data_IF_906792383723
#
_entry.id   IF_906792383723
#
_cell.length_a   1.000
_cell.length_b   1.000
_cell.length_c   1.000
_cell.angle_alpha   90.00
_cell.angle_beta   90.00
_cell.angle_gamma   90.00
#
_symmetry.space_group_name_H-M   'P 1'
#
loop_
_entity.id
_entity.type
_entity.pdbx_description
1 polymer ?
#
# COMPACT_ATOMS: atom_id res chain seq x y z
N UNK A 1 -18.09 14.38 -22.63
CA UNK A 1 -17.26 13.38 -21.88
C UNK A 1 -18.00 12.09 -22.24
N UNK A 2 -17.39 10.99 -22.85
CA UNK A 2 -18.27 9.95 -23.11
C UNK A 2 -18.61 9.38 -22.18
N UNK A 3 -19.69 8.19 -22.50
CA UNK A 3 -19.96 7.30 -21.07
C UNK A 3 -18.73 6.23 -20.64
N UNK A 4 -17.99 5.78 -21.42
CA UNK A 4 -16.67 5.08 -20.57
C UNK A 4 -16.13 6.40 -19.76
N UNK A 5 -15.67 7.37 -19.74
CA UNK A 5 -15.25 8.71 -19.04
C UNK A 5 -16.11 8.82 -17.57
N UNK A 6 -16.77 8.63 -17.93
CA UNK A 6 -18.13 9.13 -16.99
C UNK A 6 -18.42 7.36 -15.65
N UNK A 7 -18.13 6.64 -16.89
CA UNK A 7 -18.03 5.30 -15.68
C UNK A 7 -16.70 4.89 -14.82
N UNK A 8 -15.67 5.26 -15.33
CA UNK A 8 -14.21 5.73 -14.81
C UNK A 8 -14.27 6.27 -13.52
N UNK A 9 -15.06 7.85 -14.22
CA UNK A 9 -15.30 8.75 -12.77
C UNK A 9 -16.36 7.92 -11.75
N UNK A 10 -17.28 7.27 -12.25
CA UNK A 10 -18.01 6.46 -11.24
C UNK A 10 -17.47 5.42 -10.27
N UNK A 11 -16.07 4.60 -10.73
CA UNK A 11 -14.92 3.92 -9.80
C UNK A 11 -14.56 4.82 -9.14
N UNK A 12 -14.23 6.12 -10.05
CA UNK A 12 -13.08 6.70 -9.49
C UNK A 12 -13.55 7.21 -7.45
N UNK A 13 -15.13 8.12 -8.04
CA UNK A 13 -15.75 8.58 -7.06
C UNK A 13 -15.95 7.56 -5.92
N UNK A 14 -16.39 6.33 -6.26
CA UNK A 14 -16.57 5.02 -5.34
C UNK A 14 -15.35 4.96 -4.61
N UNK A 15 -14.02 4.90 -5.30
CA UNK A 15 -12.65 4.45 -4.28
C UNK A 15 -12.56 6.26 -3.41
N UNK A 16 -13.01 7.03 -3.74
CA UNK A 16 -12.87 8.31 -3.46
C UNK A 16 -13.69 8.48 -2.11
N UNK A 17 -14.69 7.66 -1.83
CA UNK A 17 -15.87 8.22 -1.03
C UNK A 17 -15.76 6.77 0.15
N UNK A 18 -14.95 6.02 -0.11
CA UNK A 18 -14.87 4.91 0.92
C UNK A 18 -13.95 5.72 2.13
N UNK A 19 -14.76 4.96 3.21
CA UNK A 19 -14.35 5.48 4.77
C UNK A 19 -12.47 5.51 4.73
N UNK A 20 -11.80 4.68 3.91
CA UNK A 20 -10.32 4.61 4.05
C UNK A 20 -9.45 5.59 3.15
N UNK A 21 -10.39 6.24 2.29
CA UNK A 21 -9.43 7.31 1.64
C UNK A 21 -8.87 8.69 2.64
N UNK A 22 -9.91 8.61 3.43
CA UNK A 22 -10.04 9.50 4.54
C UNK A 22 -9.39 9.16 6.25
N UNK A 23 -9.30 8.32 6.25
CA UNK A 23 -8.64 7.49 7.74
C UNK A 23 -7.95 8.54 8.06
N UNK A 24 -8.38 8.74 9.85
CA UNK A 24 -7.41 9.35 10.67
C UNK A 24 -6.16 8.92 10.97
N UNK A 25 -5.69 7.80 10.29
CA UNK A 25 -3.96 7.54 10.76
C UNK A 25 -3.47 8.43 10.34
N UNK A 26 -2.69 8.89 9.38
CA UNK A 26 -2.13 10.07 8.93
C UNK A 26 -2.29 11.43 9.78
N UNK A 27 -3.91 11.66 9.96
CA UNK A 27 -3.33 12.22 10.86
C UNK A 27 -3.01 12.68 12.33
N UNK A 28 -3.48 11.29 12.76
CA UNK A 28 -2.90 11.38 14.17
C UNK A 28 -1.29 11.15 14.17
N UNK A 29 -0.89 10.42 13.28
CA UNK A 29 0.63 9.84 13.32
C UNK A 29 1.17 11.57 12.67
N UNK A 30 0.69 12.43 12.45
CA UNK A 30 1.38 13.99 12.00
C UNK A 30 1.40 14.65 13.50
N UNK A 31 0.28 14.48 14.03
CA UNK A 31 -0.01 15.19 15.19
C UNK A 31 0.97 15.19 16.58
N UNK A 32 1.78 13.97 16.38
CA UNK A 32 2.80 13.76 17.31
C UNK A 32 3.88 12.11 16.88
N UNK A 33 5.28 12.70 17.23
CA UNK A 33 5.98 11.74 17.04
C UNK A 33 5.98 10.10 17.02
N UNK A 34 6.03 9.36 16.57
CA UNK A 34 5.80 7.88 17.19
C UNK A 34 7.31 7.49 17.90
N UNK A 35 7.12 6.96 19.29
CA UNK A 35 7.88 6.04 19.84
C UNK A 35 8.74 4.95 18.67
N UNK A 36 9.68 4.95 18.47
CA UNK A 36 10.27 3.59 18.23
C UNK A 36 9.96 2.29 17.92
N UNK A 37 9.25 2.09 19.11
CA UNK A 37 8.33 0.89 19.10
C UNK A 37 7.16 1.14 18.54
N UNK A 38 6.46 2.20 18.58
CA UNK A 38 5.23 2.11 17.42
C UNK A 38 5.62 2.67 15.63
N UNK A 39 6.90 3.51 15.16
CA UNK A 39 7.25 3.15 14.27
C UNK A 39 7.59 1.50 13.76
N UNK A 40 8.23 0.97 14.27
CA UNK A 40 8.70 -0.35 14.09
C UNK A 40 7.04 -1.10 13.94
N UNK A 41 6.42 -0.95 14.49
CA UNK A 41 5.31 -1.91 14.56
C UNK A 41 4.33 -1.73 12.92
N UNK A 42 3.98 -0.15 13.23
CA UNK A 42 3.39 0.47 12.50
C UNK A 42 4.74 -0.28 10.91
N UNK A 43 5.73 0.03 10.58
CA UNK A 43 6.20 -0.47 9.54
C UNK A 43 6.72 -1.81 9.26
N UNK A 44 6.52 -2.48 10.29
CA UNK A 44 6.34 -3.95 9.84
C UNK A 44 4.84 -4.25 9.46
N UNK A 45 4.08 -4.06 9.74
CA UNK A 45 2.26 -4.29 9.42
C UNK A 45 2.77 -3.66 7.10
N UNK A 46 2.99 -2.23 7.68
CA UNK A 46 3.02 -1.76 6.20
C UNK A 46 4.05 -2.27 5.14
N UNK A 47 5.20 -2.70 5.52
CA UNK A 47 6.19 -3.51 4.36
C UNK A 47 5.94 -4.77 4.02
N UNK A 48 4.89 -5.60 4.87
CA UNK A 48 4.28 -7.11 4.34
C UNK A 48 3.32 -6.59 3.70
N UNK A 49 2.57 -5.59 3.58
CA UNK A 49 1.64 -5.39 3.09
C UNK A 49 1.78 -4.43 1.71
N UNK A 50 2.65 -3.82 1.57
CA UNK A 50 3.23 -3.29 0.16
C UNK A 50 4.18 -4.77 -0.50
N UNK A 51 4.68 -5.33 0.30
CA UNK A 51 5.24 -6.65 -0.59
C UNK A 51 4.31 -7.06 -1.39
N UNK A 52 2.92 -7.48 -0.50
CA UNK A 52 1.70 -8.20 -1.34
C UNK A 52 1.35 -6.86 -2.41
N UNK A 53 1.24 -6.22 -2.66
CA UNK A 53 0.99 -5.25 -3.73
C UNK A 53 1.47 -5.51 -4.74
N UNK A 54 2.24 -5.42 -5.16
CA UNK A 54 2.91 -5.81 -6.50
C UNK A 54 2.48 -6.34 -7.78
N UNK A 55 1.71 -5.95 -8.90
CA UNK A 55 1.25 -7.02 -9.41
C UNK A 55 2.13 -7.52 -10.45
N UNK A 56 1.58 -8.88 -10.12
CA UNK A 56 2.65 -10.22 -11.01
C UNK A 56 2.17 -11.05 -11.15
N UNK A 57 2.91 -12.35 -11.02
CA UNK A 57 2.52 -13.83 -10.56
C UNK A 57 1.42 -13.93 -12.23
N UNK A 58 0.66 -14.60 -11.90
CA UNK A 58 -0.06 -14.73 -13.19
C UNK A 58 -1.24 -14.06 -14.24
N UNK A 59 -1.57 -12.87 -12.77
CA UNK A 59 -2.01 -11.79 -13.36
C UNK A 59 -2.20 -11.19 -15.34
N UNK A 60 -0.57 -10.94 -15.42
CA UNK A 60 -0.96 -10.35 -16.98
C UNK A 60 -1.09 -11.42 -17.65
N UNK A 61 -0.76 -12.54 -17.04
CA UNK A 61 -1.14 -14.18 -18.01
C UNK A 61 -2.94 -14.42 -18.11
N UNK A 62 -3.10 -14.16 -17.06
CA UNK A 62 -4.63 -13.73 -17.01
C UNK A 62 -5.79 -12.94 -18.13
N UNK A 63 -5.03 -11.84 -18.20
CA UNK A 63 -5.04 -10.43 -18.98
C UNK A 63 -5.31 -10.79 -20.23
N UNK A 64 -3.71 -11.80 -20.99
CA UNK A 64 -3.78 -12.22 -22.05
C UNK A 64 -4.99 -13.16 -22.25
N UNK A 65 -5.04 -13.92 -21.73
CA UNK A 65 -6.26 -15.01 -21.70
C UNK A 65 -7.49 -14.55 -22.32
N UNK A 66 -7.99 -13.28 -21.53
CA UNK A 66 -9.07 -12.42 -22.17
C UNK A 66 -8.73 -11.84 -23.36
N UNK A 67 -7.56 -11.69 -23.71
CA UNK A 67 -7.77 -10.99 -24.79
C UNK A 67 -7.31 -9.38 -24.50
N UNK A 68 -6.82 -8.99 -23.42
CA UNK A 68 -6.67 -7.50 -22.47
C UNK A 68 -5.07 -7.51 -22.79
N UNK A 69 -4.55 -7.66 -24.07
CA UNK A 69 -2.85 -7.98 -23.97
C UNK A 69 -2.17 -6.52 -23.78
N UNK A 70 -3.06 -4.85 -24.16
CA UNK A 70 -2.11 -3.82 -23.69
C UNK A 70 -2.61 -3.56 -21.81
N UNK A 71 -3.84 -4.44 -21.61
CA UNK A 71 -3.78 -4.28 -20.00
C UNK A 71 -2.71 -4.78 -19.49
N UNK A 72 -2.44 -5.81 -20.23
CA UNK A 72 -1.47 -6.93 -19.29
C UNK A 72 0.19 -5.91 -19.47
N UNK A 73 0.20 -5.66 -20.56
CA UNK A 73 1.40 -4.54 -20.70
C UNK A 73 1.27 -3.13 -19.86
N UNK A 74 0.40 -2.76 -19.45
CA UNK A 74 -0.04 -1.94 -18.50
C UNK A 74 0.68 -2.00 -17.19
N UNK A 75 0.17 -3.12 -16.55
CA UNK A 75 0.15 -3.59 -15.33
C UNK A 75 1.32 -4.56 -14.99
N UNK A 76 2.40 -4.71 -16.48
CA UNK A 76 3.39 -5.28 -16.20
C UNK A 76 4.62 -3.91 -16.18
N UNK A 77 4.26 -2.89 -16.53
CA UNK A 77 5.01 -1.31 -16.52
C UNK A 77 5.19 -1.16 -14.84
N UNK A 78 3.90 -1.18 -14.38
CA UNK A 78 3.55 -0.87 -12.62
C UNK A 78 4.48 -1.69 -11.96
N UNK A 79 4.55 -3.51 -12.58
CA UNK A 79 5.37 -4.27 -11.87
C UNK A 79 6.71 -3.73 -12.12
N UNK A 80 7.42 -3.60 -13.09
CA UNK A 80 8.61 -3.16 -12.94
C UNK A 80 9.52 -1.85 -12.67
N UNK A 81 8.30 -0.74 -12.33
CA UNK A 81 8.80 0.10 -11.76
C UNK A 81 8.28 0.20 -10.31
N UNK A 82 7.83 -0.93 -9.91
CA UNK A 82 7.96 -1.57 -8.10
C UNK A 82 9.45 -2.12 -7.67
N UNK A 83 10.03 -2.28 -9.16
CA UNK A 83 11.55 -3.38 -8.40
C UNK A 83 12.65 -2.49 -7.73
N UNK A 84 12.67 -2.93 -6.58
CA UNK A 84 13.69 -2.63 -5.87
C UNK A 84 13.21 -1.45 -4.76
N UNK A 85 11.50 -1.26 -4.24
CA UNK A 85 11.18 -0.45 -3.18
C UNK A 85 11.08 -1.26 -1.87
N UNK A 86 11.51 -2.34 -2.06
CA UNK A 86 11.45 -3.36 -0.08
C UNK A 86 12.86 -2.88 -0.05
N UNK A 87 13.92 -2.82 -0.40
CA UNK A 87 15.15 -2.08 0.31
C UNK A 87 14.86 -0.93 0.58
N UNK A 88 14.25 0.10 -0.26
CA UNK A 88 14.26 1.02 0.48
C UNK A 88 13.23 1.54 1.49
N UNK A 89 12.25 0.99 1.71
CA UNK A 89 11.08 0.87 2.50
C UNK A 89 11.96 0.59 3.96
N UNK A 90 12.43 -0.93 3.70
CA UNK A 90 13.19 -0.92 5.07
C UNK A 90 14.36 -0.21 5.22
N UNK A 91 15.14 0.16 4.49
CA UNK A 91 15.73 1.69 4.87
C UNK A 91 15.30 2.88 5.80
N UNK A 92 14.26 3.25 4.66
CA UNK A 92 13.51 4.59 5.87
C UNK A 92 12.23 3.82 7.04
N UNK A 93 12.22 3.10 6.67
CA UNK A 93 11.72 2.60 8.15
C UNK A 93 12.74 2.38 9.08
N UNK A 94 13.82 1.96 8.94
CA UNK A 94 14.96 1.80 9.90
C UNK A 94 15.47 2.95 10.65
N UNK A 95 15.47 4.22 9.55
CA UNK A 95 15.61 5.67 9.79
C UNK A 95 14.47 5.91 10.73
N UNK A 96 13.43 5.78 10.53
CA UNK A 96 12.54 6.98 11.15
C UNK A 96 12.76 5.43 12.67
N UNK A 97 12.91 4.65 12.91
CA UNK A 97 13.25 4.16 14.54
C UNK A 97 14.14 4.66 14.86
N UNK A 98 15.27 4.57 14.27
CA UNK A 98 16.47 5.13 15.14
C UNK A 98 16.12 6.85 15.30
N UNK A 99 15.27 7.54 14.60
CA UNK A 99 14.88 9.05 14.90
C UNK A 99 13.90 8.88 16.41
N UNK A 100 12.87 8.13 15.83
CA UNK A 100 11.99 8.12 16.99
C UNK A 100 12.55 7.21 18.15
N UNK A 101 13.63 6.82 18.86
CA UNK A 101 14.69 6.00 19.37
C UNK A 101 15.64 8.01 20.20
N UNK A 102 15.47 8.38 19.20
CA UNK A 102 17.13 9.52 19.79
C UNK A 102 18.09 8.59 19.63
N UNK A 103 18.51 7.28 19.00
CA UNK A 103 19.45 7.20 19.37
C UNK A 103 19.72 5.71 18.22
N UNK A 104 20.69 5.09 17.81
CA UNK A 104 21.04 4.50 16.21
C UNK A 104 20.38 2.82 17.49
N UNK A 105 19.64 2.40 16.47
CA UNK A 105 18.99 0.54 17.04
C UNK A 105 19.65 0.00 15.84
N UNK A 106 19.42 0.47 14.63
CA UNK A 106 19.76 -0.28 12.89
C UNK A 106 21.12 0.64 12.99
N UNK A 107 22.23 -0.11 12.91
CA UNK A 107 23.35 0.75 12.14
C UNK A 107 23.60 0.49 10.97
N UNK A 108 23.23 -0.80 10.50
CA UNK A 108 22.91 -0.82 9.21
C UNK A 108 21.93 -0.99 8.26
N UNK A 109 21.64 0.20 7.61
CA UNK A 109 20.28 0.26 7.22
C UNK A 109 19.94 -0.33 5.82
N UNK A 110 21.15 -0.44 5.00
CA UNK A 110 20.98 -1.69 4.02
C UNK A 110 20.64 -2.70 4.16
N UNK A 111 21.66 -3.26 5.41
CA UNK A 111 20.75 -4.60 5.83
C UNK A 111 19.33 -5.01 5.91
N UNK A 112 18.26 -5.03 4.95
CA UNK A 112 16.89 -5.26 4.55
C UNK A 112 16.75 -6.52 5.51
N UNK A 113 16.81 -7.35 5.29
CA UNK A 113 16.50 -8.91 6.59
C UNK A 113 16.68 -8.10 8.08
N UNK A 114 18.12 -7.72 8.09
CA UNK A 114 18.40 -7.28 9.15
C UNK A 114 17.13 -6.29 10.32
N UNK A 115 16.57 -5.32 9.49
CA UNK A 115 15.85 -4.02 10.01
C UNK A 115 14.60 -4.73 10.10
N UNK A 116 13.73 -5.35 9.02
CA UNK A 116 12.81 -6.28 9.15
C UNK A 116 12.59 -7.14 10.23
N UNK A 117 13.51 -8.09 10.79
CA UNK A 117 13.34 -9.06 11.65
C UNK A 117 13.17 -8.00 12.60
N UNK A 118 14.11 -6.75 12.84
CA UNK A 118 14.13 -5.53 13.88
C UNK A 118 12.36 -5.04 14.20
N UNK A 119 11.47 -5.06 12.65
CA UNK A 119 10.69 -4.02 12.77
C UNK A 119 9.31 -5.12 13.25
N UNK A 120 9.83 -6.40 12.81
CA UNK A 120 9.02 -7.66 13.70
C UNK A 120 9.15 -7.83 15.11
N UNK A 121 10.31 -7.18 16.00
CA UNK A 121 10.02 -7.12 17.01
C UNK A 121 9.45 -6.01 17.82
N UNK A 122 9.23 -5.05 17.24
CA UNK A 122 8.13 -4.42 17.83
C UNK A 122 6.97 -4.29 17.91
N UNK A 123 6.54 -4.98 16.48
CA UNK A 123 5.07 -5.66 15.82
C UNK A 123 4.64 -6.79 17.39
N UNK A 124 5.65 -8.12 17.43
CA UNK A 124 5.41 -9.09 18.17
C UNK A 124 5.32 -8.46 19.83
N UNK A 125 5.63 -7.40 20.10
CA UNK A 125 5.83 -6.89 21.10
C UNK A 125 4.42 -5.95 21.67
N UNK A 126 3.89 -5.22 20.83
CA UNK A 126 2.69 -4.32 20.34
C UNK A 126 1.53 -4.94 19.98
N UNK A 127 1.51 -5.86 19.34
CA UNK A 127 0.60 -5.98 18.57
C UNK A 127 0.25 -7.53 19.17
N UNK A 128 1.51 -8.58 19.51
CA UNK A 128 0.95 -10.12 19.74
C UNK A 128 0.06 -10.78 20.45
N UNK A 129 -0.25 -9.78 21.65
CA UNK A 129 -1.56 -9.91 22.44
C UNK A 129 -3.14 -10.07 21.73
N UNK A 130 -3.16 -9.29 20.36
CA UNK A 130 -4.44 -9.24 19.76
C UNK A 130 -4.85 -11.06 19.27
N UNK A 131 -6.32 -10.82 19.40
CA UNK A 131 -6.64 -12.02 18.49
C UNK A 131 -6.20 -12.27 17.34
N UNK A 132 -5.62 -13.59 17.26
CA UNK A 132 -5.20 -13.88 15.76
C UNK A 132 -4.24 -13.61 15.18
N UNK A 133 -3.73 -12.72 16.27
CA UNK A 133 -1.83 -12.40 15.98
C UNK A 133 -1.20 -13.57 15.84
N UNK A 134 -0.38 -13.52 14.45
CA UNK A 134 0.49 -14.67 13.88
C UNK A 134 1.57 -14.31 14.18
N UNK A 135 2.21 -15.15 15.13
CA UNK A 135 3.92 -15.13 15.93
C UNK A 135 4.67 -15.51 14.83
N UNK A 136 4.65 -16.09 13.81
CA UNK A 136 5.15 -16.29 12.92
C UNK A 136 6.13 -15.31 11.84
N UNK A 137 4.72 -14.90 11.50
CA UNK A 137 4.73 -14.14 10.57
C UNK A 137 4.60 -12.38 11.08
N UNK A 138 4.44 -12.16 12.52
CA UNK A 138 4.63 -11.27 13.54
C UNK A 138 3.26 -9.95 12.68
N UNK A 139 2.40 -10.56 11.41
CA UNK A 139 1.09 -10.23 11.36
C UNK A 139 -0.02 -10.29 12.14
N UNK A 140 -0.98 -9.01 12.35
CA UNK A 140 -2.03 -9.05 12.78
C UNK A 140 -3.27 -10.14 11.36
N UNK A 141 -4.26 -10.46 12.26
CA UNK A 141 -5.32 -11.08 10.94
C UNK A 141 -5.62 -10.15 10.47
N UNK A 142 -6.07 -9.01 10.52
CA UNK A 142 -6.51 -7.56 9.18
C UNK A 142 -5.06 -7.65 8.36
N UNK A 143 -4.09 -7.55 9.01
CA UNK A 143 -2.43 -7.16 7.39
C UNK A 143 -2.54 -8.52 7.21
N UNK A 144 -3.15 -9.85 7.55
CA UNK A 144 -3.04 -11.35 6.84
C UNK A 144 -4.14 -11.14 5.97
N UNK A 145 -5.22 -10.77 6.29
CA UNK A 145 -6.56 -10.60 5.33
C UNK A 145 -6.44 -10.18 3.98
N UNK A 146 -5.50 -8.23 4.32
CA UNK A 146 -5.44 -7.57 3.67
C UNK A 146 -4.33 -7.73 2.30
N UNK A 147 -3.23 -8.63 2.82
CA UNK A 147 -2.40 -9.24 2.05
C UNK A 147 -3.00 -10.43 1.06
N UNK A 148 -4.32 -11.25 1.50
CA UNK A 148 -4.38 -12.65 1.13
C UNK A 148 -5.63 -12.11 -0.43
N UNK A 149 -5.94 -10.71 -0.14
CA UNK A 149 -6.82 -10.57 -1.37
C UNK A 149 -6.14 -10.76 -2.82
N UNK A 150 -4.20 -10.64 -2.58
CA UNK A 150 -3.87 -10.44 -4.04
C UNK A 150 -3.46 -11.95 -4.18
N UNK A 151 -3.41 -12.89 -3.32
CA UNK A 151 -3.50 -13.92 -3.63
C UNK A 151 -4.28 -14.83 -4.69
N UNK A 152 -5.37 -13.96 -5.26
CA UNK A 152 -6.14 -14.20 -6.51
C UNK A 152 -5.33 -13.91 -8.00
N UNK A 153 -4.21 -13.49 -7.72
CA UNK A 153 -3.28 -12.99 -8.96
C UNK A 153 -2.20 -14.20 -9.21
N UNK A 154 -2.56 -15.30 -8.22
CA UNK A 154 -1.84 -16.66 -9.13
C UNK A 154 -2.81 -17.05 -9.78
N UNK A 155 -4.32 -17.32 -9.92
CA UNK A 155 -4.92 -17.62 -10.70
C UNK A 155 -5.14 -17.04 -12.10
N UNK A 156 -5.57 -17.86 -12.89
CA UNK A 156 -5.72 -16.91 -14.49
C UNK A 156 -7.32 -17.28 -14.89
N UNK A 157 -8.14 -17.58 -14.00
CA UNK A 157 -9.58 -17.52 -14.69
C UNK A 157 -10.40 -16.17 -14.88
N UNK A 158 -11.46 -15.84 -15.54
CA UNK A 158 -11.98 -14.50 -15.87
C UNK A 158 -12.51 -13.37 -14.59
N UNK A 159 -12.55 -14.60 -13.75
CA UNK A 159 -13.19 -13.86 -12.27
C UNK A 159 -12.19 -13.19 -11.46
N UNK A 160 -11.21 -14.33 -10.94
CA UNK A 160 -10.24 -13.55 -9.89
C UNK A 160 -9.21 -12.45 -11.44
N UNK A 161 -9.48 -12.57 -12.36
CA UNK A 161 -8.39 -11.94 -13.15
C UNK A 161 -9.30 -10.24 -13.28
N UNK A 162 -10.12 -10.38 -13.76
CA UNK A 162 -11.39 -9.03 -13.84
C UNK A 162 -11.09 -8.73 -12.05
N UNK A 163 -11.77 -9.07 -11.10
CA UNK A 163 -11.32 -9.07 -9.26
C UNK A 163 -10.11 -8.06 -9.53
N UNK A 164 -8.72 -8.92 -9.49
CA UNK A 164 -7.66 -7.90 -9.81
C UNK A 164 -7.69 -6.64 -10.54
N UNK A 165 -7.68 -6.76 -11.64
CA UNK A 165 -8.05 -5.28 -12.17
C UNK A 165 -8.54 -4.25 -11.36
N UNK A 166 -9.85 -4.60 -11.03
CA UNK A 166 -10.31 -3.67 -9.57
C UNK A 166 -9.78 -3.68 -8.36
N UNK A 167 -8.80 -4.79 -7.49
CA UNK A 167 -7.89 -4.08 -6.93
C UNK A 167 -6.66 -3.15 -7.21
N UNK A 168 -5.96 -3.80 -8.99
CA UNK A 168 -5.21 -2.77 -8.90
C UNK A 168 -5.51 -1.11 -8.67
N UNK A 169 -6.66 -1.02 -9.49
CA UNK A 169 -7.37 0.27 -9.38
C UNK A 169 -7.70 0.81 -8.47
N UNK A 170 -7.62 0.30 -7.34
CA UNK A 170 -8.17 1.05 -6.30
C UNK A 170 -6.85 1.04 -5.33
N UNK A 171 -5.94 0.48 -5.28
CA UNK A 171 -4.79 0.15 -5.38
C UNK A 171 -4.19 1.75 -5.93
N UNK A 172 -3.90 2.18 -6.74
CA UNK A 172 -2.76 2.87 -7.39
C UNK A 172 -3.71 4.60 -7.24
N UNK A 173 -4.71 4.19 -7.24
CA UNK A 173 -5.72 5.45 -6.92
C UNK A 173 -5.57 6.14 -5.32
N UNK A 174 -5.71 5.14 -4.46
CA UNK A 174 -5.37 5.54 -3.18
C UNK A 174 -4.31 5.48 -2.77
N UNK A 175 -3.08 5.27 -2.91
CA UNK A 175 -1.81 4.98 -3.21
C UNK A 175 -1.31 6.63 -3.54
N UNK A 176 -1.37 7.11 -4.64
CA UNK A 176 -1.19 8.39 -4.97
C UNK A 176 -2.20 9.29 -4.43
N UNK A 177 -3.59 9.57 -4.28
CA UNK A 177 -4.51 10.68 -3.47
C UNK A 177 -4.26 10.57 -2.11
N UNK A 178 -4.14 9.23 -1.45
CA UNK A 178 -4.38 9.29 -0.11
C UNK A 178 -3.60 9.18 0.76
N UNK A 179 -2.43 7.77 0.20
CA UNK A 179 -1.33 6.85 1.38
C UNK A 179 0.00 7.53 0.75
N UNK A 180 0.31 7.79 -0.11
CA UNK A 180 1.41 8.72 0.04
C UNK A 180 1.69 9.78 0.28
N UNK A 181 0.71 10.62 0.04
CA UNK A 181 0.11 12.16 1.01
C UNK A 181 0.34 12.21 2.34
N UNK A 182 -0.39 11.05 2.81
CA UNK A 182 -0.65 10.32 4.34
C UNK A 182 0.94 10.33 4.94
N UNK A 183 1.94 9.57 4.50
CA UNK A 183 2.75 9.28 4.51
C UNK A 183 3.60 10.64 4.51
N UNK A 184 3.81 10.90 3.09
CA UNK A 184 4.37 12.50 3.63
C UNK A 184 3.93 13.37 4.68
N UNK A 185 2.58 13.57 5.00
CA UNK A 185 2.24 14.22 5.65
C UNK A 185 2.82 14.05 7.31
N UNK A 186 2.78 12.86 7.83
CA UNK A 186 3.20 12.09 8.87
C UNK A 186 4.61 12.13 9.18
N UNK A 187 5.57 11.69 8.44
CA UNK A 187 7.17 12.23 7.88
C UNK A 187 8.40 13.33 7.74
N UNK A 188 7.13 14.02 7.08
CA UNK A 188 8.13 15.61 6.33
C UNK A 188 7.19 16.55 6.81
N UNK A 189 5.96 16.67 6.72
CA UNK A 189 5.32 18.24 6.86
C UNK A 189 5.25 18.56 8.14
N UNK A 190 5.04 17.22 8.77
CA UNK A 190 4.89 17.21 10.59
C UNK A 190 5.94 17.87 10.76
N UNK A 191 7.29 18.09 10.67
CA UNK A 191 8.52 18.53 11.18
C UNK A 191 9.15 17.52 12.39
N UNK A 192 8.13 16.78 12.86
CA UNK A 192 8.42 15.93 14.03
C UNK A 192 9.86 15.12 13.70
N UNK A 193 10.63 14.55 12.51
CA UNK A 193 11.18 13.98 12.40
C UNK A 193 12.82 14.83 11.88
N UNK A 194 12.47 16.11 11.41
CA UNK A 194 13.19 16.80 10.92
C UNK A 194 13.87 16.12 9.36
N UNK A 195 13.06 15.73 8.77
CA UNK A 195 13.70 15.37 7.36
C UNK A 195 13.08 15.81 6.58
N UNK A 196 13.87 15.88 5.01
CA UNK A 196 13.28 16.18 3.86
C UNK A 196 13.12 14.97 3.11
N UNK A 197 12.62 15.44 1.59
CA UNK A 197 12.27 14.42 1.10
C UNK A 197 13.30 14.14 -0.11
N UNK A 198 14.34 14.82 -0.23
CA UNK A 198 15.69 14.57 -0.58
C UNK A 198 16.84 14.22 0.68
N UNK A 199 16.45 13.76 1.50
CA UNK A 199 17.29 12.77 2.08
C UNK A 199 17.36 11.54 1.85
N UNK A 200 18.57 10.75 1.46
CA UNK A 200 18.92 9.29 1.14
C UNK A 200 17.87 8.45 1.99
N UNK A 201 17.49 8.09 2.92
CA UNK A 201 16.50 7.18 3.37
C UNK A 201 15.08 7.71 3.04
N UNK A 202 14.90 8.25 2.36
CA UNK A 202 13.05 8.94 1.83
C UNK A 202 13.52 8.55 0.72
N UNK A 203 13.83 7.96 0.02
CA UNK A 203 14.08 7.81 -1.51
C UNK A 203 12.90 7.05 -1.84
N UNK A 204 12.32 6.22 -0.96
CA UNK A 204 11.34 5.58 -1.19
C UNK A 204 10.06 6.52 -1.50
N UNK A 205 9.81 7.34 -0.89
CA UNK A 205 8.75 8.31 -0.19
C UNK A 205 9.25 9.46 -1.80
N UNK A 206 10.01 9.57 -1.63
CA UNK A 206 10.28 11.07 -3.03
C UNK A 206 10.27 10.08 -4.51
N UNK A 207 10.17 8.72 -4.65
CA UNK A 207 10.54 8.27 -6.06
C UNK A 207 8.57 8.25 -5.85
N UNK A 208 7.61 8.38 -5.46
CA UNK A 208 6.12 8.05 -4.95
C UNK A 208 5.75 9.28 -5.07
N UNK A 209 6.06 10.05 -4.83
CA UNK A 209 5.54 11.70 -4.13
C UNK A 209 5.25 12.33 -5.11
N UNK A 210 4.67 12.88 -5.61
CA UNK A 210 4.11 14.50 -6.65
C UNK A 210 3.86 14.34 -7.93
N UNK A 211 3.99 15.45 -8.53
CA UNK A 211 3.31 15.72 -9.91
C UNK A 211 4.13 14.88 -11.21
N UNK A 212 4.60 13.68 -11.02
CA UNK A 212 6.18 13.15 -11.78
C UNK A 212 6.40 11.80 -10.98
N UNK A 213 5.59 11.82 -9.96
CA UNK A 213 5.95 10.10 -9.02
C UNK A 213 5.37 9.02 -9.89
N UNK A 214 6.03 8.14 -9.46
CA UNK A 214 5.76 6.61 -9.89
C UNK A 214 3.80 6.52 -9.97
N UNK A 215 3.53 6.85 -8.78
CA UNK A 215 2.28 6.63 -8.75
C UNK A 215 1.65 7.40 -9.78
N UNK A 216 1.68 9.04 -9.64
CA UNK A 216 1.14 9.40 -11.03
C UNK A 216 0.82 8.57 -12.56
N UNK A 217 2.01 7.96 -12.48
CA UNK A 217 2.16 7.09 -13.57
C UNK A 217 1.38 5.58 -13.43
N UNK A 218 1.15 5.38 -12.11
CA UNK A 218 0.34 3.73 -11.84
C UNK A 218 -1.04 4.15 -12.23
N UNK A 219 -1.40 5.69 -11.40
CA UNK A 219 -2.57 5.81 -11.52
C UNK A 219 -3.24 6.12 -13.15
N UNK A 220 -2.50 6.42 -13.76
CA UNK A 220 -2.94 6.34 -15.34
C UNK A 220 -2.57 5.13 -16.01
N UNK A 221 -1.55 4.42 -15.47
CA UNK A 221 -2.12 3.02 -16.06
C UNK A 221 -2.85 1.87 -16.11
N UNK A 222 -3.78 2.00 -14.68
CA UNK A 222 -4.78 1.30 -14.48
C UNK A 222 -6.09 1.87 -14.75
N UNK A 223 -6.08 3.12 -14.86
CA UNK A 223 -7.21 3.94 -15.06
C UNK A 223 -7.49 3.74 -16.61
N UNK A 224 -6.07 3.50 -17.91
CA UNK A 224 -6.11 3.21 -19.21
C UNK A 224 -6.54 1.55 -19.14
N UNK A 225 -6.05 0.86 -18.58
CA UNK A 225 -6.78 -0.33 -17.73
C UNK A 225 -7.78 -0.97 -17.75
N UNK A 226 -8.19 0.02 -17.06
CA UNK A 226 -10.00 -0.86 -16.83
C UNK A 226 -10.84 0.38 -17.93
N UNK A 227 -10.19 1.18 -18.78
CA UNK A 227 -11.18 1.54 -20.04
C UNK A 227 -10.96 0.81 -21.21
N UNK A 228 -9.90 0.10 -21.34
CA UNK A 228 -10.42 -1.13 -22.29
C UNK A 228 -10.91 -2.66 -21.84
N UNK A 229 -11.34 -2.46 -20.74
CA UNK A 229 -11.33 -3.69 -19.67
C UNK A 229 -13.02 -3.58 -19.19
N UNK A 230 -13.75 -2.22 -19.27
CA UNK A 230 -15.08 -1.48 -18.38
C UNK A 230 -16.23 -1.89 -19.17
N UNK A 231 -17.05 -2.79 -19.36
CA UNK A 231 -18.04 -3.22 -19.98
C UNK A 231 -19.36 -3.82 -18.93
N UNK A 232 -20.73 -3.63 -19.77
CA UNK A 232 -21.87 -4.33 -18.56
C UNK A 232 -21.88 -5.34 -17.83
N UNK A 233 -20.71 -6.26 -18.47
CA UNK A 233 -20.40 -7.75 -18.05
C UNK A 233 -19.64 -7.85 -16.97
N UNK A 234 -18.67 -6.99 -17.06
CA UNK A 234 -16.98 -6.69 -16.53
C UNK A 234 -17.21 -5.68 -15.34
N UNK A 235 -17.83 -4.86 -15.18
CA UNK A 235 -18.12 -4.17 -14.19
C UNK A 235 -18.27 -4.54 -13.09
N UNK A 236 -19.10 -5.63 -13.14
CA UNK A 236 -19.65 -5.96 -11.28
C UNK A 236 -18.13 -6.58 -10.86
N UNK A 237 -17.54 -7.69 -11.31
CA UNK A 237 -16.25 -8.36 -10.87
C UNK A 237 -15.15 -6.77 -10.73
N UNK A 238 -14.95 -5.90 -11.08
CA UNK A 238 -14.52 -4.99 -10.76
C UNK A 238 -14.36 -3.78 -9.61
N UNK A 239 -15.98 -4.07 -9.91
CA UNK A 239 -15.75 -3.00 -8.59
C UNK A 239 -16.06 -3.99 -7.01
N UNK A 240 -16.56 -5.35 -7.48
CA UNK A 240 -15.94 -6.28 -6.39
C UNK A 240 -14.60 -6.48 -5.66
N UNK A 241 -13.79 -6.36 -6.67
CA UNK A 241 -12.60 -6.27 -6.74
C UNK A 241 -12.01 -4.92 -5.40
N UNK A 242 -12.56 -3.91 -6.20
CA UNK A 242 -12.94 -2.45 -5.36
C UNK A 242 -12.77 -2.77 -4.09
N UNK A 243 -13.86 -3.16 -3.88
CA UNK A 243 -15.03 -3.10 -2.72
C UNK A 243 -13.82 -4.23 -1.52
N UNK A 244 -13.65 -5.25 -1.76
CA UNK A 244 -12.74 -6.56 -1.23
C UNK A 244 -11.42 -5.75 -0.29
N UNK A 245 -10.56 -5.00 -1.46
CA UNK A 245 -9.31 -4.24 -1.09
C UNK A 245 -9.36 -2.76 -0.53
N UNK A 246 -10.24 -2.08 -0.91
CA UNK A 246 -10.49 -1.35 0.11
C UNK A 246 -11.37 -1.14 1.90
N UNK A 247 -11.99 -2.74 1.83
CA UNK A 247 -12.22 -2.76 3.26
C UNK A 247 -11.68 -3.33 3.99
N UNK A 248 -10.01 -4.67 3.36
CA UNK A 248 -9.65 -5.23 3.79
C UNK A 248 -8.17 -4.08 4.21
N UNK A 249 -7.92 -2.80 3.68
CA UNK A 249 -7.41 -1.60 4.09
C UNK A 249 -7.98 -1.41 5.08
N UNK A 250 -8.85 -0.53 4.76
CA UNK A 250 -9.74 -0.04 6.05
C UNK A 250 -9.54 -1.06 7.46
N UNK A 251 -9.36 -2.15 7.30
CA UNK A 251 -9.70 -3.09 8.44
C UNK A 251 -8.07 -3.05 8.93
N UNK A 252 -7.06 -2.72 8.50
CA UNK A 252 -5.80 -3.40 8.62
C UNK A 252 -5.40 -1.77 9.29
N UNK A 253 -6.03 -0.75 8.72
CA UNK A 253 -6.02 0.94 9.19
C UNK A 253 -6.84 1.27 10.64
N UNK A 254 -7.29 0.26 10.81
CA UNK A 254 -8.61 1.07 12.24
C UNK A 254 -7.22 -0.11 13.02
N UNK A 255 -7.03 -1.10 12.95
CA UNK A 255 -5.76 -2.20 13.96
C UNK A 255 -4.49 -1.34 14.53
N UNK A 256 -4.02 -0.38 13.06
CA UNK A 256 -3.03 0.36 13.22
C UNK A 256 -3.33 1.76 14.10
N UNK A 257 -4.45 2.29 13.87
CA UNK A 257 -4.68 3.56 14.44
C UNK A 257 -5.35 3.33 15.83
N UNK A 258 -6.16 2.38 16.17
CA UNK A 258 -6.00 1.74 17.45
C UNK A 258 -5.11 1.17 18.28
N UNK A 259 -4.63 0.73 17.84
CA UNK A 259 -3.01 0.38 18.93
C UNK A 259 -1.76 0.76 18.37
N UNK A 260 -1.67 1.40 17.34
CA UNK A 260 -0.26 2.18 17.65
C UNK A 260 -0.40 3.19 17.78
N UNK A 261 -1.50 3.68 17.08
CA UNK A 261 -1.67 5.68 17.66
C UNK A 261 -2.20 5.66 18.68
N UNK A 262 -2.46 5.86 19.32
CA UNK A 262 -4.07 6.14 20.08
C UNK A 262 -2.87 6.85 21.13
N UNK A 263 -1.70 6.55 21.18
CA UNK A 263 -1.25 7.72 22.39
C UNK A 263 -0.09 8.35 21.63
N UNK A 264 -0.23 8.77 20.18
CA UNK A 264 0.46 9.55 19.68
C UNK A 264 0.08 11.20 20.19
#
# INVERSE_FOLDING_TARGET
MNDLDLAINGLTDRVMRHRVFDHPMFRRWAAAPLSAAQSGALFHQMQNFCAATRPGLAFPQGLRKLGLTRQAELMAEIADSEQGHGPDLARMAGHIVNLGAGSVVFDDLEGQSAVEAGLKRYSDQLLGGLPGYDRASGLTRQAREAIAIFRQRDRTDPESTLRNLGIAFALELISNRSLIPGEKRALIDSGHYGLGLDDPEMHYLFDHWGECGAEQQHEQNVRLAIAGALNVETRPLIEAGIDAFLDALAALWDVIDSRVLQNA
#
